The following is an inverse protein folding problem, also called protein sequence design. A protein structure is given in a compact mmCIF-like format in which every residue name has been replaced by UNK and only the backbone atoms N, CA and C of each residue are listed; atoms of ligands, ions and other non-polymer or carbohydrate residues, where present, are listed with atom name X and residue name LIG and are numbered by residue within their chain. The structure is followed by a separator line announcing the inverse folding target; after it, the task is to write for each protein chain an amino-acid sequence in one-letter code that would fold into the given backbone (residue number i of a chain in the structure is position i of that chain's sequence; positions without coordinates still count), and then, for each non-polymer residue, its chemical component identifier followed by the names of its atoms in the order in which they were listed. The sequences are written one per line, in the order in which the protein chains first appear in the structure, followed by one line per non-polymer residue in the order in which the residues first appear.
data_IF_175267191246
#
_entry.id   IF_175267191246
#
_cell.length_a   1.000
_cell.length_b   1.000
_cell.length_c   1.000
_cell.angle_alpha   90.00
_cell.angle_beta   90.00
_cell.angle_gamma   90.00
#
_symmetry.space_group_name_H-M   'P 1'
#
loop_
_entity.id
_entity.type
_entity.pdbx_description
1 polymer ?
2 non-polymer ?
3 non-polymer ?
4 non-polymer ?
5 non-polymer ?
6 water ?
#
# COMPACT_ATOMS: atom_id res chain seq x y z
N UNK A 1 -16.69 1.76 -4.42
CA UNK A 1 -17.14 2.70 -3.38
C UNK A 1 -18.24 2.09 -2.50
N UNK A 2 -18.60 0.81 -2.53
CA UNK A 2 -19.63 0.28 -1.66
C UNK A 2 -19.01 -0.03 -0.29
N UNK A 3 -19.83 -0.72 0.55
CA UNK A 3 -19.23 -1.10 1.81
C UNK A 3 -18.22 -2.32 1.53
N UNK A 4 -17.29 -2.49 2.50
CA UNK A 4 -16.25 -3.48 2.26
C UNK A 4 -16.78 -4.87 2.00
N UNK A 5 -17.84 -5.33 2.70
CA UNK A 5 -18.31 -6.73 2.42
C UNK A 5 -18.81 -6.84 0.96
N UNK A 6 -19.61 -5.88 0.50
CA UNK A 6 -20.08 -5.92 -0.86
C UNK A 6 -18.86 -5.76 -1.83
N UNK A 7 -17.82 -5.01 -1.52
CA UNK A 7 -16.69 -4.80 -2.38
C UNK A 7 -15.82 -6.12 -2.44
N UNK A 8 -15.66 -6.80 -1.32
CA UNK A 8 -14.89 -8.07 -1.41
C UNK A 8 -15.68 -9.05 -2.28
N UNK A 9 -16.99 -9.10 -2.16
CA UNK A 9 -17.78 -9.99 -3.01
C UNK A 9 -17.65 -9.66 -4.49
N UNK A 10 -17.77 -8.36 -4.84
CA UNK A 10 -17.57 -7.92 -6.21
C UNK A 10 -16.21 -8.26 -6.71
N UNK A 11 -15.19 -8.01 -5.91
CA UNK A 11 -13.82 -8.19 -6.36
C UNK A 11 -13.56 -9.66 -6.62
N UNK A 12 -14.16 -10.55 -5.81
CA UNK A 12 -14.00 -11.99 -6.01
C UNK A 12 -14.58 -12.36 -7.40
N UNK A 13 -15.77 -11.85 -7.67
CA UNK A 13 -16.46 -12.13 -8.95
C UNK A 13 -15.64 -11.65 -10.11
N UNK A 14 -15.08 -10.46 -10.01
CA UNK A 14 -14.30 -9.88 -11.16
C UNK A 14 -13.01 -10.73 -11.33
N UNK A 15 -12.33 -11.16 -10.27
CA UNK A 15 -11.14 -11.99 -10.46
C UNK A 15 -11.51 -13.25 -11.15
N UNK A 16 -12.60 -13.91 -10.73
CA UNK A 16 -12.97 -15.20 -11.40
C UNK A 16 -13.30 -14.92 -12.86
N UNK A 17 -14.00 -13.84 -13.18
CA UNK A 17 -14.34 -13.61 -14.59
C UNK A 17 -13.08 -13.36 -15.42
N UNK A 18 -12.10 -12.67 -14.88
CA UNK A 18 -10.88 -12.35 -15.57
C UNK A 18 -9.92 -13.51 -15.61
N UNK A 19 -10.15 -14.57 -14.84
CA UNK A 19 -9.28 -15.74 -14.80
C UNK A 19 -9.70 -16.86 -15.74
N UNK A 20 -10.47 -16.56 -16.78
CA UNK A 20 -10.96 -17.58 -17.72
C UNK A 20 -9.77 -18.32 -18.39
N UNK A 21 -8.65 -17.60 -18.58
CA UNK A 21 -7.44 -18.16 -19.17
C UNK A 21 -6.34 -18.57 -18.20
N UNK A 22 -6.68 -18.56 -16.86
CA UNK A 22 -5.66 -18.95 -15.86
C UNK A 22 -4.63 -17.94 -15.65
N UNK A 23 -4.86 -16.64 -15.99
CA UNK A 23 -3.81 -15.67 -15.88
C UNK A 23 -3.76 -14.98 -14.41
N UNK A 24 -4.71 -15.36 -13.59
CA UNK A 24 -4.76 -14.75 -12.23
C UNK A 24 -4.61 -15.85 -11.17
N UNK A 25 -3.78 -16.84 -11.42
CA UNK A 25 -3.67 -17.90 -10.45
C UNK A 25 -3.28 -17.37 -9.03
N UNK A 26 -2.27 -16.55 -8.95
CA UNK A 26 -1.81 -16.09 -7.62
C UNK A 26 -2.80 -15.21 -6.95
N UNK A 27 -3.52 -14.38 -7.77
CA UNK A 27 -4.48 -13.41 -7.17
C UNK A 27 -5.71 -14.17 -6.68
N UNK A 28 -6.18 -15.16 -7.43
CA UNK A 28 -7.24 -16.01 -6.97
C UNK A 28 -6.81 -16.74 -5.67
N UNK A 29 -5.57 -17.20 -5.60
CA UNK A 29 -5.23 -17.91 -4.34
C UNK A 29 -5.21 -16.96 -3.20
N UNK A 30 -4.67 -15.71 -3.41
CA UNK A 30 -4.67 -14.73 -2.28
C UNK A 30 -6.11 -14.42 -1.92
N UNK A 31 -7.01 -14.26 -2.85
CA UNK A 31 -8.37 -14.00 -2.59
C UNK A 31 -9.03 -15.14 -1.84
N UNK A 32 -8.86 -16.36 -2.29
CA UNK A 32 -9.45 -17.50 -1.61
C UNK A 32 -8.92 -17.58 -0.16
N UNK A 33 -7.63 -17.43 0.04
CA UNK A 33 -7.09 -17.48 1.36
C UNK A 33 -7.73 -16.43 2.30
N UNK A 34 -7.85 -15.22 1.79
CA UNK A 34 -8.49 -14.18 2.64
C UNK A 34 -9.88 -14.52 2.87
N UNK A 35 -10.66 -14.99 1.87
CA UNK A 35 -12.04 -15.35 2.10
C UNK A 35 -12.22 -16.47 3.15
N UNK A 36 -11.24 -17.34 3.24
CA UNK A 36 -11.26 -18.47 4.17
C UNK A 36 -10.43 -18.20 5.42
N UNK A 37 -10.04 -16.98 5.73
CA UNK A 37 -9.05 -16.74 6.79
C UNK A 37 -9.65 -17.02 8.15
N UNK A 38 -10.95 -16.95 8.36
CA UNK A 38 -11.51 -17.22 9.70
C UNK A 38 -11.48 -18.73 9.94
N UNK A 39 -11.29 -19.57 8.89
CA UNK A 39 -11.28 -21.10 9.06
C UNK A 39 -9.93 -21.62 8.96
N UNK A 40 -8.94 -20.94 8.43
CA UNK A 40 -7.66 -21.50 7.99
C UNK A 40 -6.61 -21.40 9.05
N UNK A 41 -6.93 -20.65 10.11
CA UNK A 41 -5.85 -20.30 11.15
C UNK A 41 -4.98 -19.15 10.70
N UNK A 42 -5.25 -18.53 9.54
CA UNK A 42 -4.49 -17.39 9.08
C UNK A 42 -4.58 -16.16 9.94
N UNK A 43 -3.66 -15.24 9.68
CA UNK A 43 -3.64 -13.91 10.33
C UNK A 43 -4.48 -13.02 9.43
N UNK A 44 -5.75 -12.84 9.78
CA UNK A 44 -6.75 -12.08 8.95
C UNK A 44 -6.26 -10.71 8.72
N UNK A 45 -5.77 -9.98 9.71
CA UNK A 45 -5.25 -8.58 9.54
C UNK A 45 -4.08 -8.55 8.58
N UNK A 46 -3.13 -9.44 8.72
CA UNK A 46 -1.95 -9.40 7.81
C UNK A 46 -2.41 -9.77 6.41
N UNK A 47 -3.30 -10.76 6.25
CA UNK A 47 -3.72 -11.04 4.85
C UNK A 47 -4.49 -9.90 4.30
N UNK A 48 -5.37 -9.23 5.03
CA UNK A 48 -6.09 -8.12 4.43
C UNK A 48 -5.10 -6.97 4.14
N UNK A 49 -4.06 -6.74 4.91
CA UNK A 49 -3.02 -5.74 4.56
C UNK A 49 -2.42 -6.06 3.18
N UNK A 50 -2.02 -7.31 2.98
CA UNK A 50 -1.30 -7.62 1.76
C UNK A 50 -2.25 -7.61 0.58
N UNK A 51 -3.55 -7.83 0.79
CA UNK A 51 -4.48 -7.91 -0.37
C UNK A 51 -5.09 -6.50 -0.61
N UNK A 52 -4.91 -5.51 0.25
CA UNK A 52 -5.55 -4.20 0.17
C UNK A 52 -5.35 -3.59 -1.22
N UNK A 53 -4.11 -3.70 -1.78
CA UNK A 53 -3.82 -3.02 -3.01
C UNK A 53 -4.80 -3.53 -4.14
N UNK A 54 -5.16 -4.83 -4.12
CA UNK A 54 -6.05 -5.32 -5.13
C UNK A 54 -7.50 -4.83 -4.92
N UNK A 55 -7.99 -4.87 -3.67
CA UNK A 55 -9.27 -4.31 -3.36
C UNK A 55 -9.36 -2.80 -3.72
N UNK A 56 -8.28 -2.09 -3.46
CA UNK A 56 -8.29 -0.67 -3.76
C UNK A 56 -8.39 -0.48 -5.25
N UNK A 57 -7.64 -1.28 -6.04
CA UNK A 57 -7.68 -1.12 -7.49
C UNK A 57 -9.06 -1.33 -8.09
N UNK A 58 -9.85 -2.26 -7.53
CA UNK A 58 -11.09 -2.56 -8.13
C UNK A 58 -12.32 -1.94 -7.36
N UNK A 59 -12.07 -1.19 -6.28
CA UNK A 59 -13.16 -0.63 -5.43
C UNK A 59 -14.15 0.24 -6.19
N UNK A 60 -15.40 -0.06 -6.04
CA UNK A 60 -16.49 0.77 -6.62
C UNK A 60 -17.17 1.69 -5.63
N UNK B 1 21.03 -0.94 -14.07
CA UNK B 1 21.52 -2.02 -14.93
C UNK B 1 22.72 -2.70 -14.36
N UNK B 2 23.27 -2.39 -13.15
CA UNK B 2 24.43 -3.07 -12.66
C UNK B 2 24.01 -4.46 -12.13
N UNK B 3 24.95 -5.09 -11.43
CA UNK B 3 24.59 -6.33 -10.76
C UNK B 3 23.73 -5.98 -9.48
N UNK B 4 23.02 -7.04 -9.07
CA UNK B 4 22.04 -6.78 -7.99
C UNK B 4 22.70 -6.21 -6.74
N UNK B 5 23.88 -6.71 -6.33
CA UNK B 5 24.48 -6.19 -5.08
C UNK B 5 24.82 -4.71 -5.23
N UNK B 6 25.41 -4.29 -6.35
CA UNK B 6 25.69 -2.88 -6.54
C UNK B 6 24.38 -2.13 -6.58
N UNK B 7 23.33 -2.65 -7.20
CA UNK B 7 22.11 -1.88 -7.38
C UNK B 7 21.41 -1.71 -6.01
N UNK B 8 21.43 -2.79 -5.19
CA UNK B 8 20.79 -2.62 -3.84
C UNK B 8 21.57 -1.50 -3.07
N UNK B 9 22.87 -1.48 -3.16
CA UNK B 9 23.59 -0.47 -2.50
C UNK B 9 23.27 0.94 -3.01
N UNK B 10 23.26 1.06 -4.32
CA UNK B 10 22.86 2.36 -4.89
C UNK B 10 21.49 2.79 -4.51
N UNK B 11 20.53 1.84 -4.48
CA UNK B 11 19.14 2.14 -4.19
C UNK B 11 19.05 2.62 -2.76
N UNK B 12 19.79 1.99 -1.84
CA UNK B 12 19.74 2.36 -0.41
C UNK B 12 20.21 3.87 -0.35
N UNK B 13 21.32 4.20 -0.99
CA UNK B 13 21.85 5.57 -0.93
C UNK B 13 20.84 6.55 -1.51
N UNK B 14 20.17 6.19 -2.61
CA UNK B 14 19.18 7.19 -3.21
C UNK B 14 17.98 7.32 -2.22
N UNK B 15 17.48 6.26 -1.63
CA UNK B 15 16.36 6.48 -0.66
C UNK B 15 16.78 7.34 0.47
N UNK B 16 17.99 7.14 1.01
CA UNK B 16 18.35 7.97 2.16
C UNK B 16 18.47 9.39 1.67
N UNK B 17 19.05 9.69 0.49
CA UNK B 17 19.16 11.10 0.01
C UNK B 17 17.78 11.71 -0.18
N UNK B 18 16.82 10.96 -0.66
CA UNK B 18 15.49 11.43 -0.94
C UNK B 18 14.62 11.61 0.36
N UNK B 19 15.06 10.99 1.47
CA UNK B 19 14.38 11.01 2.72
C UNK B 19 14.81 12.17 3.62
N UNK B 20 15.37 13.25 3.10
CA UNK B 20 15.81 14.36 3.96
C UNK B 20 14.65 15.02 4.69
N UNK B 21 13.43 14.92 4.14
CA UNK B 21 12.25 15.52 4.81
C UNK B 21 11.38 14.46 5.42
N UNK B 22 11.86 13.18 5.55
CA UNK B 22 11.03 12.09 6.21
C UNK B 22 9.94 11.63 5.34
N UNK B 23 9.97 11.85 4.02
CA UNK B 23 8.89 11.47 3.15
C UNK B 23 8.92 9.97 2.76
N UNK B 24 9.98 9.27 3.09
CA UNK B 24 10.11 7.83 2.66
C UNK B 24 10.26 6.97 3.88
N UNK B 25 9.52 7.25 4.94
CA UNK B 25 9.64 6.44 6.17
C UNK B 25 9.41 4.95 5.90
N UNK B 26 8.31 4.60 5.19
CA UNK B 26 7.96 3.21 4.96
C UNK B 26 8.97 2.55 4.05
N UNK B 27 9.42 3.30 3.01
CA UNK B 27 10.32 2.68 2.04
C UNK B 27 11.67 2.46 2.65
N UNK B 28 12.15 3.40 3.50
CA UNK B 28 13.38 3.16 4.24
C UNK B 28 13.24 1.97 5.18
N UNK B 29 12.08 1.80 5.83
CA UNK B 29 11.92 0.61 6.74
C UNK B 29 11.96 -0.64 5.88
N UNK B 30 11.28 -0.67 4.73
CA UNK B 30 11.31 -1.90 3.90
C UNK B 30 12.73 -2.18 3.51
N UNK B 31 13.51 -1.17 3.07
CA UNK B 31 14.88 -1.32 2.64
C UNK B 31 15.71 -1.81 3.80
N UNK B 32 15.60 -1.22 4.99
CA UNK B 32 16.39 -1.67 6.13
C UNK B 32 16.05 -3.12 6.45
N UNK B 33 14.79 -3.49 6.47
CA UNK B 33 14.42 -4.84 6.80
C UNK B 33 15.06 -5.81 5.77
N UNK B 34 14.99 -5.52 4.48
CA UNK B 34 15.61 -6.44 3.52
C UNK B 34 17.08 -6.48 3.73
N UNK B 35 17.79 -5.32 3.95
CA UNK B 35 19.20 -5.31 4.15
C UNK B 35 19.63 -6.15 5.37
N UNK B 36 18.75 -6.21 6.37
CA UNK B 36 19.01 -6.94 7.61
C UNK B 36 18.38 -8.33 7.66
N UNK B 37 17.89 -8.84 6.53
CA UNK B 37 17.00 -10.01 6.63
C UNK B 37 17.85 -11.26 7.00
N UNK B 38 19.15 -11.35 6.75
CA UNK B 38 19.87 -12.56 7.16
C UNK B 38 20.09 -12.53 8.67
N UNK B 39 19.90 -11.40 9.34
CA UNK B 39 20.12 -11.28 10.83
C UNK B 39 18.79 -11.31 11.55
N UNK B 40 17.70 -11.00 10.95
CA UNK B 40 16.46 -10.68 11.68
C UNK B 40 15.57 -11.92 11.79
N UNK B 41 15.95 -13.03 11.16
CA UNK B 41 14.96 -14.19 11.12
C UNK B 41 13.95 -14.01 9.99
N UNK B 42 14.05 -12.91 9.19
CA UNK B 42 13.07 -12.67 8.13
C UNK B 42 13.11 -13.74 7.02
N UNK B 43 12.10 -13.70 6.21
CA UNK B 43 11.91 -14.55 5.02
C UNK B 43 12.53 -13.74 3.88
N UNK B 44 13.82 -13.98 3.55
CA UNK B 44 14.56 -13.16 2.60
C UNK B 44 13.88 -13.19 1.23
N UNK B 45 13.45 -14.35 0.74
CA UNK B 45 12.76 -14.39 -0.53
C UNK B 45 11.52 -13.57 -0.51
N UNK B 46 10.70 -13.66 0.51
CA UNK B 46 9.43 -12.95 0.52
C UNK B 46 9.71 -11.48 0.62
N UNK B 47 10.71 -11.03 1.39
CA UNK B 47 10.97 -9.57 1.46
C UNK B 47 11.52 -9.07 0.13
N UNK B 48 12.40 -9.82 -0.54
CA UNK B 48 12.91 -9.30 -1.80
C UNK B 48 11.82 -9.30 -2.87
N UNK B 49 10.90 -10.26 -2.85
CA UNK B 49 9.77 -10.22 -3.76
C UNK B 49 9.03 -8.92 -3.57
N UNK B 50 8.72 -8.53 -2.32
CA UNK B 50 7.91 -7.39 -2.02
C UNK B 50 8.66 -6.09 -2.17
N UNK B 51 9.98 -6.11 -2.29
CA UNK B 51 10.75 -4.87 -2.51
C UNK B 51 11.05 -4.72 -3.99
N UNK B 52 10.86 -5.73 -4.86
CA UNK B 52 11.27 -5.69 -6.25
C UNK B 52 10.66 -4.45 -6.95
N UNK B 53 9.46 -4.01 -6.59
CA UNK B 53 8.83 -2.85 -7.24
C UNK B 53 9.71 -1.66 -7.12
N UNK B 54 10.36 -1.43 -5.96
CA UNK B 54 11.21 -0.28 -5.81
C UNK B 54 12.53 -0.37 -6.48
N UNK B 55 13.15 -1.58 -6.41
CA UNK B 55 14.41 -1.81 -7.11
C UNK B 55 14.25 -1.65 -8.61
N UNK B 56 13.12 -2.10 -9.13
CA UNK B 56 12.82 -1.99 -10.60
C UNK B 56 12.73 -0.54 -11.00
N UNK B 57 12.18 0.33 -10.17
CA UNK B 57 12.03 1.73 -10.54
C UNK B 57 13.35 2.45 -10.59
N UNK B 58 14.33 2.06 -9.71
CA UNK B 58 15.55 2.75 -9.55
C UNK B 58 16.74 2.06 -10.18
N UNK B 59 16.58 0.84 -10.69
CA UNK B 59 17.66 0.07 -11.31
C UNK B 59 18.37 0.79 -12.43
N UNK B 60 19.69 0.77 -12.33
CA UNK B 60 20.58 1.36 -13.38
C UNK B 60 21.34 0.31 -14.22
N UNK C 1 -18.57 -20.21 8.98
CA UNK C 1 -17.73 -20.90 7.94
C UNK C 1 -18.00 -20.37 6.55
N UNK C 2 -18.83 -19.28 6.40
CA UNK C 2 -19.03 -18.68 5.01
C UNK C 2 -17.82 -17.92 4.61
N UNK C 3 -17.85 -17.40 3.35
CA UNK C 3 -16.71 -16.61 3.01
C UNK C 3 -16.66 -15.29 3.83
N UNK C 4 -15.51 -14.70 3.82
CA UNK C 4 -15.28 -13.53 4.68
C UNK C 4 -16.28 -12.39 4.37
N UNK C 5 -16.64 -12.17 3.12
CA UNK C 5 -17.56 -11.09 2.84
C UNK C 5 -18.92 -11.39 3.49
N UNK C 6 -19.40 -12.64 3.37
CA UNK C 6 -20.60 -13.11 4.05
C UNK C 6 -20.50 -12.93 5.59
N UNK C 7 -19.39 -13.25 6.14
CA UNK C 7 -19.24 -13.20 7.63
C UNK C 7 -19.19 -11.73 8.06
N UNK C 8 -18.52 -10.84 7.33
CA UNK C 8 -18.52 -9.41 7.70
C UNK C 8 -19.98 -8.90 7.58
N UNK C 9 -20.72 -9.24 6.53
CA UNK C 9 -22.09 -8.79 6.41
C UNK C 9 -22.98 -9.28 7.57
N UNK C 10 -22.81 -10.57 7.95
CA UNK C 10 -23.55 -11.11 9.08
C UNK C 10 -23.21 -10.34 10.35
N UNK C 11 -21.94 -10.06 10.59
CA UNK C 11 -21.57 -9.47 11.81
C UNK C 11 -22.09 -8.00 11.83
N UNK C 12 -22.02 -7.31 10.68
CA UNK C 12 -22.57 -5.92 10.63
C UNK C 12 -24.00 -5.96 11.06
N UNK C 13 -24.79 -6.83 10.48
CA UNK C 13 -26.22 -6.75 10.68
C UNK C 13 -26.57 -7.12 12.11
N UNK C 14 -25.93 -8.16 12.65
CA UNK C 14 -26.32 -8.58 14.01
C UNK C 14 -25.77 -7.61 15.00
N UNK C 15 -24.57 -6.99 14.78
CA UNK C 15 -24.03 -6.03 15.75
C UNK C 15 -24.93 -4.85 15.80
N UNK C 16 -25.43 -4.35 14.62
CA UNK C 16 -26.38 -3.21 14.66
C UNK C 16 -27.66 -3.61 15.37
N UNK C 17 -28.19 -4.83 15.18
CA UNK C 17 -29.44 -5.18 15.92
C UNK C 17 -29.12 -5.21 17.43
N UNK C 18 -27.95 -5.67 17.85
CA UNK C 18 -27.66 -5.74 19.30
C UNK C 18 -27.31 -4.39 19.88
N UNK C 19 -27.09 -3.37 19.04
CA UNK C 19 -26.89 -1.98 19.47
C UNK C 19 -28.20 -1.22 19.56
N UNK C 20 -29.39 -1.85 19.64
CA UNK C 20 -30.58 -1.07 19.68
C UNK C 20 -30.67 -0.23 20.95
N UNK C 21 -29.96 -0.61 22.03
CA UNK C 21 -29.89 0.16 23.30
C UNK C 21 -28.65 1.02 23.36
N UNK C 22 -27.90 1.18 22.26
CA UNK C 22 -26.70 1.93 22.36
C UNK C 22 -25.59 1.48 23.27
N UNK C 23 -25.55 0.09 23.44
CA UNK C 23 -24.49 -0.41 24.31
C UNK C 23 -23.15 -0.80 23.61
N UNK C 24 -23.13 -0.64 22.31
CA UNK C 24 -22.01 -1.17 21.55
C UNK C 24 -21.38 -0.04 20.69
N UNK C 25 -21.25 1.17 21.24
CA UNK C 25 -20.75 2.31 20.41
C UNK C 25 -19.37 2.02 19.83
N UNK C 26 -18.43 1.50 20.61
CA UNK C 26 -17.07 1.29 20.11
C UNK C 26 -17.09 0.20 19.01
N UNK C 27 -17.84 -0.86 19.19
CA UNK C 27 -17.80 -1.89 18.20
C UNK C 27 -18.47 -1.48 16.95
N UNK C 28 -19.57 -0.71 17.03
CA UNK C 28 -20.19 -0.19 15.83
C UNK C 28 -19.27 0.80 15.10
N UNK C 29 -18.53 1.63 15.81
CA UNK C 29 -17.63 2.52 15.17
C UNK C 29 -16.54 1.76 14.42
N UNK C 30 -15.97 0.70 15.07
CA UNK C 30 -14.92 -0.09 14.43
C UNK C 30 -15.47 -0.73 13.19
N UNK C 31 -16.67 -1.29 13.26
CA UNK C 31 -17.34 -1.91 12.14
C UNK C 31 -17.50 -0.91 10.96
N UNK C 32 -18.04 0.25 11.28
CA UNK C 32 -18.29 1.23 10.25
C UNK C 32 -17.02 1.70 9.63
N UNK C 33 -15.95 1.92 10.38
CA UNK C 33 -14.67 2.33 9.83
C UNK C 33 -14.12 1.23 8.96
N UNK C 34 -14.19 -0.04 9.36
CA UNK C 34 -13.70 -1.07 8.46
C UNK C 34 -14.52 -1.05 7.19
N UNK C 35 -15.83 -0.98 7.28
CA UNK C 35 -16.68 -1.05 6.09
C UNK C 35 -16.36 0.10 5.14
N UNK C 36 -15.93 1.27 5.59
CA UNK C 36 -15.74 2.40 4.75
C UNK C 36 -14.27 2.56 4.47
N UNK C 37 -13.35 1.67 4.89
CA UNK C 37 -11.94 1.96 4.88
C UNK C 37 -11.36 2.15 3.50
N UNK C 38 -11.82 1.44 2.46
CA UNK C 38 -11.28 1.68 1.12
C UNK C 38 -11.68 3.06 0.60
N UNK C 39 -12.74 3.61 1.10
CA UNK C 39 -13.19 4.96 0.66
C UNK C 39 -12.54 5.98 1.46
N UNK C 40 -12.23 5.78 2.69
CA UNK C 40 -11.78 6.81 3.58
C UNK C 40 -10.27 6.93 3.62
N UNK C 41 -9.56 5.96 3.04
CA UNK C 41 -8.10 5.76 3.13
C UNK C 41 -7.66 5.26 4.49
N UNK C 42 -8.61 4.65 5.20
CA UNK C 42 -8.44 4.08 6.54
C UNK C 42 -7.61 2.87 6.32
N UNK C 43 -7.00 2.32 7.36
CA UNK C 43 -6.15 1.10 7.26
C UNK C 43 -6.95 -0.17 7.50
N UNK C 44 -7.23 -0.99 6.49
CA UNK C 44 -8.17 -2.11 6.68
C UNK C 44 -7.61 -3.05 7.75
N UNK C 45 -6.31 -3.27 7.74
CA UNK C 45 -5.74 -4.25 8.63
C UNK C 45 -5.86 -3.77 10.06
N UNK C 46 -5.62 -2.48 10.31
CA UNK C 46 -5.65 -2.03 11.69
C UNK C 46 -7.14 -2.01 12.20
N UNK C 47 -8.13 -1.73 11.34
CA UNK C 47 -9.55 -1.82 11.73
C UNK C 47 -9.95 -3.24 11.97
N UNK C 48 -9.63 -4.13 11.05
CA UNK C 48 -10.17 -5.50 11.21
C UNK C 48 -9.48 -6.17 12.41
N UNK C 49 -8.22 -5.85 12.73
CA UNK C 49 -7.58 -6.48 13.89
C UNK C 49 -8.47 -6.25 15.13
N UNK C 50 -9.07 -5.10 15.27
CA UNK C 50 -9.83 -4.67 16.45
C UNK C 50 -11.23 -5.28 16.50
N UNK C 51 -11.68 -5.96 15.46
CA UNK C 51 -12.98 -6.66 15.53
C UNK C 51 -12.88 -8.14 15.11
N UNK C 52 -11.62 -8.62 14.97
CA UNK C 52 -11.44 -10.02 14.64
C UNK C 52 -12.10 -11.00 15.58
N UNK C 53 -12.08 -10.67 16.88
CA UNK C 53 -12.67 -11.66 17.86
C UNK C 53 -14.14 -11.73 17.67
N UNK C 54 -14.80 -10.64 17.19
CA UNK C 54 -16.23 -10.73 16.94
C UNK C 54 -16.54 -11.67 15.76
N UNK C 55 -15.75 -11.47 14.66
CA UNK C 55 -15.96 -12.34 13.46
C UNK C 55 -15.64 -13.82 13.90
N UNK C 56 -14.63 -14.00 14.73
CA UNK C 56 -14.31 -15.41 15.10
C UNK C 56 -15.47 -16.00 15.85
N UNK C 57 -16.08 -15.21 16.73
CA UNK C 57 -17.20 -15.71 17.55
C UNK C 57 -18.44 -16.07 16.69
N UNK C 58 -18.79 -15.16 15.73
CA UNK C 58 -19.98 -15.33 14.97
C UNK C 58 -19.81 -16.26 13.76
N UNK C 59 -18.57 -16.61 13.43
CA UNK C 59 -18.27 -17.28 12.14
C UNK C 59 -19.13 -18.52 11.98
N UNK C 60 -19.79 -18.59 10.80
CA UNK C 60 -20.49 -19.81 10.37
C UNK C 60 -19.79 -20.60 9.29
N UNK D 1 12.44 14.06 32.02
CA UNK D 1 11.54 15.01 32.76
C UNK D 1 11.64 16.38 32.03
N UNK D 2 12.28 16.53 30.85
CA UNK D 2 12.20 17.79 30.04
C UNK D 2 10.87 17.90 29.37
N UNK D 3 10.69 19.02 28.65
CA UNK D 3 9.43 19.10 27.91
C UNK D 3 9.31 18.07 26.78
N UNK D 4 8.09 17.87 26.34
CA UNK D 4 7.87 16.80 25.35
C UNK D 4 8.71 17.05 24.08
N UNK D 5 8.91 18.30 23.62
CA UNK D 5 9.68 18.48 22.39
C UNK D 5 11.11 18.02 22.61
N UNK D 6 11.68 18.38 23.78
CA UNK D 6 13.04 17.95 24.10
C UNK D 6 13.09 16.42 24.23
N UNK D 7 12.10 15.81 24.76
CA UNK D 7 12.13 14.33 24.94
C UNK D 7 11.99 13.67 23.55
N UNK D 8 11.15 14.17 22.65
CA UNK D 8 11.06 13.58 21.29
C UNK D 8 12.42 13.78 20.60
N UNK D 9 13.07 14.93 20.74
CA UNK D 9 14.35 15.13 20.11
C UNK D 9 15.39 14.15 20.65
N UNK D 10 15.46 13.98 21.98
CA UNK D 10 16.39 13.03 22.59
C UNK D 10 16.14 11.62 21.99
N UNK D 11 14.87 11.25 21.93
CA UNK D 11 14.57 9.89 21.57
C UNK D 11 14.87 9.65 20.08
N UNK D 12 14.61 10.68 19.24
CA UNK D 12 15.02 10.61 17.79
C UNK D 12 16.53 10.38 17.68
N UNK D 13 17.36 11.15 18.37
CA UNK D 13 18.75 11.08 18.21
C UNK D 13 19.29 9.78 18.72
N UNK D 14 18.78 9.30 19.86
CA UNK D 14 19.31 8.02 20.37
C UNK D 14 18.86 6.86 19.52
N UNK D 15 17.59 6.88 19.08
CA UNK D 15 17.13 5.80 18.24
C UNK D 15 17.97 5.70 16.99
N UNK D 16 18.27 6.86 16.35
CA UNK D 16 19.10 6.77 15.15
C UNK D 16 20.47 6.18 15.45
N UNK D 17 21.06 6.62 16.59
CA UNK D 17 22.42 6.08 16.92
C UNK D 17 22.31 4.60 17.13
N UNK D 18 21.26 4.10 17.77
CA UNK D 18 21.13 2.63 18.07
C UNK D 18 20.71 1.83 16.84
N UNK D 19 20.29 2.50 15.78
CA UNK D 19 19.96 1.89 14.49
C UNK D 19 21.17 1.83 13.57
N UNK D 20 22.43 1.99 14.04
CA UNK D 20 23.55 1.93 13.13
C UNK D 20 23.73 0.57 12.46
N UNK D 21 23.17 -0.48 13.05
CA UNK D 21 23.15 -1.83 12.47
C UNK D 21 21.86 -2.18 11.80
N UNK D 22 20.95 -1.24 11.61
CA UNK D 22 19.68 -1.54 11.02
C UNK D 22 18.77 -2.50 11.74
N UNK D 23 18.90 -2.50 13.13
CA UNK D 23 18.01 -3.35 13.88
C UNK D 23 16.69 -2.78 14.33
N UNK D 24 16.48 -1.51 14.04
CA UNK D 24 15.33 -0.79 14.62
C UNK D 24 14.47 -0.22 13.45
N UNK D 25 14.27 -0.96 12.36
CA UNK D 25 13.54 -0.34 11.22
C UNK D 25 12.18 0.11 11.61
N UNK D 26 11.40 -0.69 12.33
CA UNK D 26 10.05 -0.23 12.63
C UNK D 26 10.00 0.95 13.54
N UNK D 27 10.90 1.04 14.51
CA UNK D 27 10.91 2.14 15.46
C UNK D 27 11.29 3.36 14.74
N UNK D 28 12.31 3.32 13.86
CA UNK D 28 12.73 4.51 13.09
C UNK D 28 11.58 4.95 12.18
N UNK D 29 10.87 4.04 11.53
CA UNK D 29 9.77 4.42 10.70
C UNK D 29 8.67 5.17 11.48
N UNK D 30 8.32 4.59 12.64
CA UNK D 30 7.30 5.25 13.45
C UNK D 30 7.75 6.60 13.93
N UNK D 31 9.01 6.75 14.32
CA UNK D 31 9.56 8.04 14.70
C UNK D 31 9.54 9.06 13.56
N UNK D 32 9.97 8.59 12.37
CA UNK D 32 9.96 9.51 11.22
C UNK D 32 8.57 9.90 10.86
N UNK D 33 7.59 9.04 10.88
CA UNK D 33 6.24 9.37 10.51
C UNK D 33 5.66 10.37 11.58
N UNK D 34 5.93 10.15 12.87
CA UNK D 34 5.43 11.14 13.85
C UNK D 34 6.12 12.45 13.58
N UNK D 35 7.43 12.53 13.34
CA UNK D 35 8.13 13.80 13.15
C UNK D 35 7.57 14.54 11.93
N UNK D 36 7.04 13.87 10.91
CA UNK D 36 6.55 14.48 9.71
C UNK D 36 5.04 14.60 9.71
N UNK D 37 4.34 14.24 10.79
CA UNK D 37 2.89 14.04 10.63
C UNK D 37 2.13 15.31 10.41
N UNK D 38 2.58 16.46 10.90
CA UNK D 38 1.85 17.70 10.52
C UNK D 38 1.98 18.07 9.07
N UNK D 39 3.07 17.63 8.48
CA UNK D 39 3.29 17.85 7.03
C UNK D 39 2.58 16.92 6.12
N UNK D 40 2.41 15.68 6.58
CA UNK D 40 1.93 14.63 5.72
C UNK D 40 0.45 14.38 5.84
N UNK D 41 -0.18 14.97 6.86
CA UNK D 41 -1.60 14.73 7.14
C UNK D 41 -1.75 13.46 8.00
N UNK D 42 -0.64 12.99 8.59
CA UNK D 42 -0.68 11.78 9.46
C UNK D 42 -1.41 12.11 10.74
N UNK D 43 -1.72 11.07 11.51
CA UNK D 43 -2.47 11.18 12.69
C UNK D 43 -1.48 11.15 13.80
N UNK D 44 -1.28 12.30 14.46
CA UNK D 44 -0.22 12.36 15.46
C UNK D 44 -0.46 11.39 16.62
N UNK D 45 -1.76 11.20 17.01
CA UNK D 45 -2.07 10.33 18.12
C UNK D 45 -1.75 8.89 17.74
N UNK D 46 -2.11 8.47 16.51
CA UNK D 46 -1.88 7.10 15.99
C UNK D 46 -0.40 6.83 16.14
N UNK D 47 0.40 7.74 15.60
CA UNK D 47 1.82 7.59 15.55
C UNK D 47 2.48 7.56 16.95
N UNK D 48 2.10 8.54 17.75
CA UNK D 48 2.78 8.65 19.03
C UNK D 48 2.35 7.47 19.94
N UNK D 49 1.17 6.96 19.86
CA UNK D 49 0.74 5.88 20.70
C UNK D 49 1.75 4.72 20.58
N UNK D 50 2.24 4.48 19.37
CA UNK D 50 3.03 3.36 19.04
C UNK D 50 4.50 3.52 19.46
N UNK D 51 4.94 4.67 19.92
CA UNK D 51 6.32 4.88 20.42
C UNK D 51 6.28 5.51 21.84
N UNK D 52 5.08 5.57 22.48
CA UNK D 52 5.04 6.15 23.80
C UNK D 52 5.93 5.41 24.81
N UNK D 53 5.97 4.09 24.63
CA UNK D 53 6.73 3.32 25.64
C UNK D 53 8.19 3.68 25.57
N UNK D 54 8.72 4.07 24.34
CA UNK D 54 10.09 4.48 24.26
C UNK D 54 10.33 5.84 24.96
N UNK D 55 9.41 6.78 24.68
CA UNK D 55 9.57 8.14 25.32
C UNK D 55 9.49 7.94 26.89
N UNK D 56 8.59 7.04 27.29
CA UNK D 56 8.46 6.85 28.77
C UNK D 56 9.75 6.28 29.35
N UNK D 57 10.40 5.36 28.61
CA UNK D 57 11.65 4.78 29.12
C UNK D 57 12.78 5.77 29.14
N UNK D 58 12.92 6.63 28.09
CA UNK D 58 14.05 7.50 27.96
C UNK D 58 13.85 8.87 28.74
N UNK D 59 12.61 9.11 29.21
CA UNK D 59 12.20 10.42 29.70
C UNK D 59 13.17 10.91 30.77
N UNK D 60 13.68 12.16 30.54
CA UNK D 60 14.51 12.83 31.49
C UNK D 60 13.74 13.93 32.25
N UNK E 1 19.44 21.72 -2.49
CA UNK E 1 18.82 22.22 -1.28
C UNK E 1 17.33 22.51 -1.45
N UNK E 2 16.93 22.78 -2.71
CA UNK E 2 15.56 22.65 -3.30
C UNK E 2 14.76 21.44 -2.94
N UNK E 3 13.45 21.68 -2.92
CA UNK E 3 12.38 20.74 -2.62
C UNK E 3 12.12 20.20 -4.03
N UNK E 4 13.22 20.12 -4.73
CA UNK E 4 13.10 19.83 -5.99
C UNK E 4 12.59 18.30 -6.18
N UNK E 5 12.97 17.40 -5.22
CA UNK E 5 12.60 15.97 -5.13
C UNK E 5 11.13 15.48 -4.77
N UNK E 6 10.57 16.28 -3.87
CA UNK E 6 9.23 16.04 -3.39
C UNK E 6 8.24 16.84 -4.17
N UNK E 7 8.52 18.11 -4.39
CA UNK E 7 7.45 18.88 -4.95
C UNK E 7 7.55 19.02 -6.43
N UNK E 8 8.78 19.06 -7.08
CA UNK E 8 8.76 19.34 -8.48
C UNK E 8 8.77 18.02 -9.24
N UNK E 9 9.79 17.16 -8.98
CA UNK E 9 9.74 15.86 -9.65
C UNK E 9 8.67 14.95 -9.09
N UNK E 10 8.29 15.20 -7.85
CA UNK E 10 7.30 14.30 -7.17
C UNK E 10 7.88 12.86 -7.13
N UNK E 11 9.21 12.79 -6.92
CA UNK E 11 9.86 11.45 -6.86
C UNK E 11 9.47 10.70 -5.60
N UNK E 12 9.49 11.38 -4.43
CA UNK E 12 9.06 10.66 -3.21
C UNK E 12 7.61 10.33 -3.30
N UNK E 13 6.73 11.17 -3.95
CA UNK E 13 5.38 10.78 -4.05
C UNK E 13 5.15 9.58 -4.94
N UNK E 14 5.91 9.47 -6.01
CA UNK E 14 5.89 8.27 -6.86
C UNK E 14 6.34 7.03 -6.08
N UNK E 15 7.46 7.13 -5.36
CA UNK E 15 7.90 5.95 -4.54
C UNK E 15 6.87 5.55 -3.53
N UNK E 16 6.23 6.53 -2.86
CA UNK E 16 5.18 6.19 -1.87
C UNK E 16 4.05 5.44 -2.59
N UNK E 17 3.64 5.88 -3.81
CA UNK E 17 2.53 5.26 -4.53
C UNK E 17 2.93 3.89 -5.01
N UNK E 18 4.19 3.69 -5.43
CA UNK E 18 4.68 2.29 -5.73
C UNK E 18 4.65 1.41 -4.53
N UNK E 19 5.04 1.99 -3.40
CA UNK E 19 5.19 1.18 -2.14
C UNK E 19 3.89 0.71 -1.65
N UNK E 20 2.81 1.50 -1.76
CA UNK E 20 1.46 1.14 -1.23
C UNK E 20 0.46 0.76 -2.27
N UNK E 21 0.62 1.23 -3.51
CA UNK E 21 -0.45 1.22 -4.56
C UNK E 21 -1.33 2.40 -4.47
N UNK E 22 -1.29 3.21 -3.40
CA UNK E 22 -2.27 4.31 -3.23
C UNK E 22 -2.00 5.46 -4.22
N UNK E 23 -2.99 5.85 -5.04
CA UNK E 23 -2.81 6.96 -5.99
C UNK E 23 -1.79 6.65 -7.06
N UNK E 24 -1.51 5.37 -7.34
CA UNK E 24 -0.42 5.04 -8.22
C UNK E 24 -0.72 5.31 -9.67
N UNK E 25 -1.92 5.09 -10.15
CA UNK E 25 -2.25 5.51 -11.58
C UNK E 25 -1.99 6.99 -11.74
N UNK E 26 -2.52 7.83 -10.84
CA UNK E 26 -2.25 9.29 -10.92
C UNK E 26 -0.79 9.61 -10.94
N UNK E 27 -0.05 9.03 -9.96
CA UNK E 27 1.32 9.46 -9.79
C UNK E 27 2.18 8.97 -10.95
N UNK E 28 1.91 7.79 -11.49
CA UNK E 28 2.64 7.31 -12.70
C UNK E 28 2.28 8.28 -13.87
N UNK E 29 1.01 8.68 -13.99
CA UNK E 29 0.65 9.59 -15.06
C UNK E 29 1.35 10.95 -14.93
N UNK E 30 1.48 11.47 -13.68
CA UNK E 30 2.18 12.73 -13.49
C UNK E 30 3.65 12.57 -13.83
N UNK E 31 4.30 11.48 -13.39
CA UNK E 31 5.73 11.35 -13.67
C UNK E 31 5.94 11.19 -15.21
N UNK E 32 5.02 10.43 -15.88
CA UNK E 32 5.12 10.29 -17.34
C UNK E 32 5.01 11.66 -18.01
N UNK E 33 4.10 12.51 -17.51
CA UNK E 33 3.96 13.86 -18.13
C UNK E 33 5.25 14.61 -17.96
N UNK E 34 5.87 14.60 -16.75
CA UNK E 34 7.13 15.25 -16.52
C UNK E 34 8.19 14.70 -17.50
N UNK E 35 8.30 13.40 -17.60
CA UNK E 35 9.36 12.77 -18.36
C UNK E 35 9.07 12.77 -19.86
N UNK E 36 7.87 13.26 -20.23
CA UNK E 36 7.66 13.62 -21.67
C UNK E 36 8.57 14.66 -22.14
N UNK E 37 9.20 15.43 -21.25
CA UNK E 37 10.24 16.41 -21.66
C UNK E 37 11.39 15.69 -22.37
N UNK E 38 11.62 14.41 -22.06
CA UNK E 38 12.76 13.70 -22.69
C UNK E 38 12.43 13.30 -24.14
N UNK E 39 11.13 13.26 -24.54
CA UNK E 39 10.67 12.93 -25.88
C UNK E 39 11.38 11.70 -26.38
N UNK E 40 11.68 10.72 -25.56
CA UNK E 40 12.54 9.61 -26.07
C UNK E 40 11.79 8.37 -26.23
N UNK E 41 10.51 8.41 -25.91
CA UNK E 41 9.69 7.23 -25.85
C UNK E 41 10.38 6.08 -25.11
N UNK E 42 11.04 6.38 -23.99
CA UNK E 42 11.78 5.28 -23.33
C UNK E 42 10.91 4.15 -22.60
N UNK E 43 11.52 3.09 -22.08
CA UNK E 43 10.92 2.34 -20.97
C UNK E 43 10.76 3.30 -19.73
N UNK E 44 9.56 3.46 -19.14
CA UNK E 44 9.39 4.48 -18.04
C UNK E 44 10.22 4.17 -16.84
N UNK E 45 10.25 2.89 -16.40
CA UNK E 45 11.05 2.59 -15.20
C UNK E 45 12.54 3.00 -15.43
N UNK E 46 13.06 2.72 -16.63
CA UNK E 46 14.44 3.08 -16.85
C UNK E 46 14.63 4.64 -16.81
N UNK E 47 13.62 5.36 -17.36
CA UNK E 47 13.72 6.80 -17.32
C UNK E 47 13.54 7.35 -15.89
N UNK E 48 12.71 6.69 -15.04
CA UNK E 48 12.61 7.11 -13.61
C UNK E 48 13.94 6.97 -12.97
N UNK E 49 14.62 5.78 -13.24
CA UNK E 49 15.91 5.56 -12.65
C UNK E 49 16.92 6.62 -13.06
N UNK E 50 16.92 7.01 -14.35
CA UNK E 50 17.88 8.05 -14.81
C UNK E 50 17.53 9.47 -14.21
N UNK E 51 16.23 9.71 -14.15
CA UNK E 51 15.80 11.06 -13.56
C UNK E 51 16.25 11.11 -12.10
N UNK E 52 16.14 9.95 -11.38
CA UNK E 52 16.49 9.94 -10.01
C UNK E 52 17.99 10.14 -9.87
N UNK E 53 18.81 9.46 -10.74
CA UNK E 53 20.26 9.76 -10.80
C UNK E 53 20.54 11.24 -10.97
N UNK E 54 19.78 11.84 -11.90
CA UNK E 54 19.98 13.29 -12.14
C UNK E 54 19.65 14.09 -10.86
N UNK E 55 18.58 13.79 -10.18
CA UNK E 55 18.30 14.51 -8.90
C UNK E 55 19.47 14.35 -7.96
N UNK E 56 19.97 13.13 -7.86
CA UNK E 56 21.09 12.86 -6.92
C UNK E 56 22.31 13.69 -7.30
N UNK E 57 22.58 13.83 -8.63
CA UNK E 57 23.72 14.55 -9.10
C UNK E 57 23.57 16.07 -8.82
N UNK E 58 22.33 16.59 -8.93
CA UNK E 58 22.14 17.99 -8.70
C UNK E 58 22.31 18.30 -7.22
N UNK E 59 22.07 17.31 -6.34
CA UNK E 59 22.12 17.50 -4.91
C UNK E 59 21.53 18.85 -4.47
N UNK E 60 20.29 19.16 -4.88
CA UNK E 60 19.65 20.45 -4.53
C UNK E 60 19.15 20.56 -3.11
N UNK F 1 -15.95 -12.76 -25.34
CA UNK F 1 -15.27 -13.95 -25.81
C UNK F 1 -13.85 -13.63 -26.30
N UNK F 2 -13.68 -12.41 -26.83
CA UNK F 2 -12.36 -11.76 -27.10
C UNK F 2 -11.36 -11.78 -25.97
N UNK F 3 -10.10 -11.63 -26.30
CA UNK F 3 -9.16 -11.47 -25.26
C UNK F 3 -8.93 -9.98 -24.98
N UNK F 4 -10.04 -9.26 -24.76
CA UNK F 4 -9.80 -7.93 -24.28
C UNK F 4 -9.16 -7.79 -22.92
N UNK F 5 -9.41 -8.73 -22.01
CA UNK F 5 -8.95 -8.70 -20.64
C UNK F 5 -7.40 -8.84 -20.39
N UNK F 6 -6.77 -9.70 -21.26
CA UNK F 6 -5.35 -9.95 -21.10
C UNK F 6 -4.64 -9.12 -22.15
N UNK F 7 -5.03 -9.24 -23.40
CA UNK F 7 -4.12 -8.71 -24.37
C UNK F 7 -4.46 -7.28 -24.64
N UNK F 8 -5.75 -6.82 -24.73
CA UNK F 8 -5.94 -5.47 -25.22
C UNK F 8 -5.93 -4.53 -24.03
N UNK F 9 -6.81 -4.77 -23.01
CA UNK F 9 -6.72 -3.87 -21.85
C UNK F 9 -5.50 -4.16 -21.00
N UNK F 10 -4.96 -5.36 -21.08
CA UNK F 10 -3.89 -5.77 -20.22
C UNK F 10 -4.33 -5.64 -18.76
N UNK F 11 -5.57 -6.04 -18.48
CA UNK F 11 -6.09 -5.90 -17.07
C UNK F 11 -5.50 -6.99 -16.20
N UNK F 12 -5.41 -8.26 -16.68
CA UNK F 12 -4.80 -9.28 -15.84
C UNK F 12 -3.33 -8.96 -15.66
N UNK F 13 -2.60 -8.37 -16.67
CA UNK F 13 -1.23 -8.03 -16.51
C UNK F 13 -1.06 -6.95 -15.46
N UNK F 14 -1.94 -5.98 -15.40
CA UNK F 14 -1.92 -4.96 -14.37
C UNK F 14 -2.12 -5.56 -12.99
N UNK F 15 -3.11 -6.46 -12.85
CA UNK F 15 -3.33 -7.08 -11.51
C UNK F 15 -2.15 -7.96 -11.14
N UNK F 16 -1.55 -8.69 -12.07
CA UNK F 16 -0.35 -9.43 -11.77
C UNK F 16 0.73 -8.53 -11.26
N UNK F 17 0.95 -7.38 -11.89
CA UNK F 17 2.00 -6.44 -11.48
C UNK F 17 1.74 -5.87 -10.14
N UNK F 18 0.46 -5.51 -9.88
CA UNK F 18 0.12 -4.99 -8.55
C UNK F 18 0.28 -6.09 -7.48
N UNK F 19 -0.11 -7.28 -7.75
CA UNK F 19 -0.08 -8.33 -6.71
C UNK F 19 1.35 -8.76 -6.51
N UNK F 20 2.20 -8.85 -7.51
CA UNK F 20 3.55 -9.35 -7.34
C UNK F 20 4.61 -8.33 -7.22
N UNK F 21 4.30 -7.05 -7.63
CA UNK F 21 5.32 -6.02 -7.69
C UNK F 21 6.23 -6.12 -8.87
N UNK F 22 6.09 -7.13 -9.72
CA UNK F 22 6.98 -7.27 -10.93
C UNK F 22 6.53 -6.36 -12.07
N UNK F 23 7.47 -5.62 -12.57
CA UNK F 23 7.19 -4.73 -13.75
C UNK F 23 6.13 -3.65 -13.39
N UNK F 24 6.04 -3.22 -12.11
CA UNK F 24 4.84 -2.46 -11.67
C UNK F 24 4.84 -1.06 -12.33
N UNK F 25 5.93 -0.31 -12.28
CA UNK F 25 5.83 1.09 -12.82
C UNK F 25 5.49 1.01 -14.31
N UNK F 26 6.10 0.08 -15.11
CA UNK F 26 5.78 0.04 -16.53
C UNK F 26 4.43 -0.42 -16.79
N UNK F 27 3.90 -1.41 -16.05
CA UNK F 27 2.58 -1.91 -16.40
C UNK F 27 1.52 -0.88 -16.02
N UNK F 28 1.68 -0.19 -14.86
CA UNK F 28 0.74 0.88 -14.61
C UNK F 28 0.82 1.94 -15.70
N UNK F 29 1.99 2.26 -16.17
CA UNK F 29 2.11 3.27 -17.25
C UNK F 29 1.37 2.83 -18.51
N UNK F 30 1.46 1.53 -18.82
CA UNK F 30 0.72 1.05 -20.02
C UNK F 30 -0.80 1.23 -19.77
N UNK F 31 -1.28 0.92 -18.59
CA UNK F 31 -2.69 1.05 -18.32
C UNK F 31 -3.11 2.54 -18.39
N UNK F 32 -2.29 3.40 -17.80
CA UNK F 32 -2.66 4.83 -17.81
C UNK F 32 -2.67 5.37 -19.20
N UNK F 33 -1.90 4.84 -20.12
CA UNK F 33 -1.99 5.39 -21.49
C UNK F 33 -3.31 4.98 -22.03
N UNK F 34 -3.78 3.75 -21.82
CA UNK F 34 -5.13 3.39 -22.22
C UNK F 34 -6.17 4.28 -21.55
N UNK F 35 -6.03 4.47 -20.19
CA UNK F 35 -7.02 5.21 -19.29
C UNK F 35 -7.04 6.76 -19.76
N UNK F 36 -5.95 7.21 -20.34
CA UNK F 36 -5.89 8.62 -20.70
C UNK F 36 -6.75 8.87 -21.95
N UNK F 37 -7.02 7.76 -22.66
CA UNK F 37 -7.85 7.86 -23.90
C UNK F 37 -9.34 8.19 -23.52
N UNK F 38 -9.66 7.74 -22.36
CA UNK F 38 -10.97 7.32 -21.93
C UNK F 38 -11.35 8.66 -21.40
N UNK F 39 -10.64 9.09 -20.37
CA UNK F 39 -10.97 10.40 -19.77
C UNK F 39 -10.06 11.54 -20.09
N UNK F 40 -9.47 11.47 -21.31
CA UNK F 40 -8.79 12.62 -22.01
C UNK F 40 -7.80 13.48 -21.13
N UNK F 41 -6.99 12.71 -20.38
CA UNK F 41 -6.08 13.21 -19.38
C UNK F 41 -6.71 13.86 -18.15
N UNK F 42 -7.96 13.56 -17.80
CA UNK F 42 -8.43 13.80 -16.44
C UNK F 42 -7.66 13.09 -15.31
N UNK F 43 -8.08 13.34 -14.06
CA UNK F 43 -7.69 12.60 -12.84
C UNK F 43 -8.08 11.08 -12.98
N UNK F 44 -7.13 10.21 -12.60
CA UNK F 44 -7.28 8.75 -12.84
C UNK F 44 -7.60 7.97 -11.61
N UNK F 45 -7.89 8.59 -10.53
CA UNK F 45 -8.30 7.88 -9.38
C UNK F 45 -9.56 7.13 -9.76
N UNK F 46 -9.66 5.89 -9.38
CA UNK F 46 -10.80 4.93 -9.56
C UNK F 46 -11.14 4.53 -11.01
N UNK F 47 -10.29 4.98 -11.93
CA UNK F 47 -10.53 4.67 -13.30
C UNK F 47 -10.25 3.19 -13.67
N UNK F 48 -9.26 2.55 -13.01
CA UNK F 48 -9.06 1.17 -13.27
C UNK F 48 -10.28 0.37 -12.84
N UNK F 49 -10.89 0.74 -11.69
CA UNK F 49 -12.05 0.06 -11.27
C UNK F 49 -13.23 0.17 -12.24
N UNK F 50 -13.44 1.42 -12.80
CA UNK F 50 -14.57 1.59 -13.71
C UNK F 50 -14.25 0.83 -15.02
N UNK F 51 -13.00 0.89 -15.48
CA UNK F 51 -12.63 0.18 -16.72
C UNK F 51 -12.89 -1.33 -16.56
N UNK F 52 -12.50 -1.83 -15.35
CA UNK F 52 -12.77 -3.25 -15.14
C UNK F 52 -14.24 -3.61 -15.11
N UNK F 53 -15.08 -2.74 -14.48
CA UNK F 53 -16.51 -2.94 -14.57
C UNK F 53 -17.05 -3.00 -15.99
N UNK F 54 -16.51 -2.09 -16.84
CA UNK F 54 -16.92 -2.13 -18.27
C UNK F 54 -16.51 -3.43 -18.89
N UNK F 55 -15.26 -3.88 -18.64
CA UNK F 55 -14.88 -5.20 -19.24
C UNK F 55 -15.86 -6.32 -18.82
N UNK F 56 -16.24 -6.30 -17.54
CA UNK F 56 -17.15 -7.34 -17.08
C UNK F 56 -18.50 -7.24 -17.70
N UNK F 57 -18.89 -5.98 -17.99
CA UNK F 57 -20.23 -5.80 -18.61
C UNK F 57 -20.22 -6.23 -20.08
N UNK F 58 -19.09 -6.12 -20.77
CA UNK F 58 -19.04 -6.53 -22.19
C UNK F 58 -19.14 -8.06 -22.33
N UNK F 59 -18.64 -8.70 -21.27
CA UNK F 59 -18.41 -10.13 -21.23
C UNK F 59 -17.95 -10.71 -22.58
N UNK F 60 -16.84 -10.18 -23.03
CA UNK F 60 -16.36 -10.65 -24.34
C UNK F 60 -15.63 -12.01 -24.28
X LIG G 1 2.68 -12.95 1.26
X LIG G 1 3.16 -14.30 1.83
X LIG G 1 1.28 -12.59 1.51
X LIG G 1 3.53 -11.87 1.92
X LIG G 1 2.80 -13.12 -0.18
X LIG H 1 -21.06 -27.87 4.10
X LIG H 1 -21.13 -28.51 2.80
X LIG H 1 -19.86 -28.23 1.98
X LIG H 1 -19.86 -26.88 1.50
X LIG H 1 -18.87 -26.69 0.43
X LIG H 1 -19.34 -25.42 -0.24
X LIG H 1 -19.09 -24.30 0.66
X LIG H 1 -19.46 -23.07 -0.07
X LIG H 1 -19.20 -22.02 0.94
X LIG H 1 -17.79 -21.83 1.18
X LIG H 1 -17.60 -20.86 2.15
X LIG H 1 -16.09 -20.57 2.36
X LIG H 1 -15.58 -19.98 1.13
X LIG H 1 -14.19 -19.64 1.22
X LIG H 1 -13.76 -18.97 -0.04
X LIG H 1 -13.77 -19.89 -1.11
X LIG H 1 -13.37 -19.20 -2.33
X LIG H 1 -13.27 -20.27 -3.45
X LIG H 1 -14.58 -20.76 -3.68
X LIG H 1 -14.48 -21.62 -4.79
X LIG H 1 -15.77 -22.13 -4.94
X LIG H 1 -16.72 -21.12 -5.27
X LIG H 1 -18.01 -21.69 -4.96
X LIG H 1 -18.98 -20.58 -4.61
X LIG H 1 -19.10 -20.50 -3.20
X LIG H 1 -20.12 -19.52 -3.00
X LIG H 1 -20.34 -19.48 -1.52
X LIG H 1 -19.07 -19.00 -0.98
X LIG I 1 -10.46 -11.03 -3.00
X LIG I 1 -9.56 -10.46 -2.11
X LIG I 1 -8.90 -9.25 -2.45
X LIG I 1 -9.18 -8.67 -3.71
X LIG I 1 -10.09 -9.23 -4.59
X LIG I 1 -10.73 -10.36 -4.21
X LIG I 1 -11.21 -12.30 -2.64
X LIG I 1 -7.89 -8.63 -1.52
X LIG I 1 -10.29 -8.57 -5.92
X LIG J 1 3.40 -5.08 0.53
X LIG J 1 2.13 -5.62 0.60
X LIG J 1 3.51 -4.10 1.64
X LIG J 1 4.60 -5.74 0.53
X LIG J 1 3.42 -4.17 -0.53
X LIG K 1 11.97 18.08 7.19
X LIG K 1 11.06 18.40 8.26
X LIG K 1 10.27 17.13 8.56
X LIG K 1 11.20 16.22 9.10
X LIG K 1 10.45 15.04 9.27
X LIG K 1 11.27 13.97 9.99
X LIG K 1 12.27 13.49 9.15
X LIG K 1 13.03 12.49 9.87
X LIG K 1 14.03 11.87 8.94
X LIG K 1 14.99 12.84 8.56
X LIG K 1 15.95 12.23 7.69
X LIG K 1 16.90 13.41 7.49
X LIG K 1 17.97 13.42 8.39
X LIG K 1 17.71 14.43 9.36
X LIG K 1 18.99 15.19 9.64
X LIG K 1 19.05 15.19 11.06
X LIG L 1 14.87 -2.07 -2.05
X LIG L 1 15.70 -2.15 -0.87
X LIG L 1 16.56 -1.07 -0.56
X LIG L 1 16.57 0.07 -1.37
X LIG L 1 15.72 0.19 -2.45
X LIG L 1 14.90 -0.90 -2.80
X LIG L 1 13.94 -3.21 -2.40
X LIG L 1 17.46 -1.21 0.62
X LIG L 1 15.71 1.46 -3.30
X LIG M 1 -12.39 -0.80 19.83
X LIG M 1 -11.65 -1.15 18.63
X LIG M 1 -13.69 -1.68 19.91
X LIG M 1 -11.67 -1.21 21.11
X LIG M 1 -12.54 0.64 20.05
X LIG N 1 -20.99 -25.10 15.80
X LIG N 1 -21.82 -26.33 15.60
X LIG N 1 -21.49 -23.70 15.35
X LIG N 1 -22.57 -23.22 16.22
X LIG N 1 -20.42 -22.56 15.12
X LIG N 1 -19.63 -22.70 13.93
X LIG O 1 -26.88 2.56 7.05
X LIG O 1 -26.13 3.78 7.10
X LIG O 1 -24.94 3.64 8.06
X LIG O 1 -23.97 2.77 7.44
X LIG O 1 -22.88 2.70 8.32
X LIG O 1 -21.94 1.79 7.65
X LIG O 1 -21.37 2.44 6.46
X LIG O 1 -20.41 1.59 5.91
X LIG O 1 -19.66 2.26 4.75
X LIG O 1 -20.55 2.19 3.65
X LIG O 1 -19.87 2.64 2.52
X LIG O 1 -20.82 2.74 1.33
X LIG O 1 -22.01 3.58 1.67
X LIG O 1 -23.07 3.37 0.67
X LIG O 1 -24.22 4.32 1.00
X LIG O 1 -23.81 5.65 0.65
X LIG O 1 -24.80 6.72 0.91
X LIG O 1 -24.36 8.17 0.72
X LIG O 1 -23.10 8.34 0.01
X LIG O 1 -22.56 9.64 0.45
X LIG O 1 -21.51 9.57 1.63
X LIG O 1 -20.26 8.79 1.39
X LIG P 1 -18.33 -7.06 13.07
X LIG P 1 -18.93 -6.07 12.24
X LIG P 1 -18.07 -5.36 11.33
X LIG P 1 -16.71 -5.60 11.36
X LIG P 1 -16.12 -6.67 12.20
X LIG P 1 -17.01 -7.32 13.09
X LIG P 1 -19.31 -7.76 14.03
X LIG P 1 -18.68 -4.29 10.40
X LIG P 1 -14.64 -6.92 12.20
X LIG Q 1 5.94 -0.11 15.49
X LIG Q 1 5.60 -0.77 14.18
X LIG Q 1 5.11 -1.16 16.21
X LIG Q 1 7.44 0.00 16.11
X LIG Q 1 5.34 1.24 15.81
X LIG R 1 16.53 8.04 35.89
X LIG R 1 16.42 8.59 37.22
X LIG R 1 15.15 8.40 35.20
X LIG R 1 14.54 9.70 35.24
X LIG R 1 14.00 7.62 35.80
X LIG R 1 13.83 6.81 34.66
X LIG S 1 23.20 0.30 4.46
X LIG S 1 23.67 -0.65 5.35
X LIG S 1 25.10 -0.31 5.54
X LIG S 1 25.93 -1.05 6.45
X LIG S 1 27.21 -0.33 6.56
X LIG S 1 27.40 0.88 7.48
X LIG S 1 26.18 1.57 7.84
X LIG S 1 25.94 2.93 7.43
X LIG S 1 24.97 3.49 8.48
X LIG S 1 23.55 3.37 8.22
X LIG S 1 22.77 3.04 9.38
X LIG S 1 21.40 2.64 9.16
X LIG S 1 21.52 1.41 8.42
X LIG S 1 20.21 1.02 8.10
X LIG S 1 20.42 -0.28 7.21
X LIG S 1 21.02 -1.33 7.98
X LIG S 1 21.02 -2.48 7.19
X LIG S 1 21.71 -3.61 7.99
X LIG S 1 23.10 -3.27 8.13
X LIG S 1 23.83 -4.31 8.87
X LIG S 1 25.30 -3.88 8.88
X LIG S 1 25.44 -2.79 9.70
X LIG S 1 26.88 -2.39 9.66
X LIG S 1 27.11 -1.26 10.63
X LIG S 1 27.00 -1.85 11.97
X LIG S 1 27.17 -0.86 13.01
X LIG S 1 26.94 -1.53 14.30
X LIG S 1 28.04 -2.40 14.48
X LIG T 1 11.27 7.95 19.76
X LIG T 1 9.97 7.82 20.20
X LIG T 1 8.95 8.49 19.54
X LIG T 1 9.28 9.22 18.34
X LIG T 1 10.58 9.38 17.93
X LIG T 1 11.65 8.70 18.60
X LIG T 1 12.40 7.20 20.48
X LIG T 1 7.48 8.39 19.96
X LIG T 1 10.92 10.22 16.68
X LIG U 1 15.15 3.01 -22.54
X LIG U 1 14.23 2.13 -23.32
X LIG U 1 14.39 3.97 -21.63
X LIG U 1 16.02 2.11 -21.71
X LIG U 1 16.00 3.77 -23.53
X LIG V 1 -5.60 1.86 -8.66
X LIG V 1 -6.61 2.86 -9.06
X LIG V 1 -4.20 2.36 -9.15
X LIG V 1 -3.69 3.50 -8.42
X LIG V 1 -3.12 1.28 -8.83
X LIG V 1 -2.86 0.93 -7.44
X LIG W 1 9.87 11.20 -11.40
X LIG W 1 10.99 11.99 -11.84
X LIG W 1 12.22 11.84 -11.22
X LIG W 1 12.42 10.91 -10.21
X LIG W 1 11.35 10.18 -9.71
X LIG W 1 10.08 10.27 -10.32
X LIG W 1 8.49 11.38 -11.90
X LIG W 1 13.37 12.76 -11.59
X LIG W 1 11.55 9.23 -8.50
X LIG X 1 3.67 -9.42 -21.74
X LIG X 1 4.99 -10.13 -22.16
X LIG X 1 2.96 -10.40 -20.80
X LIG X 1 3.94 -8.12 -20.88
X LIG X 1 2.77 -8.94 -22.95
X LIG Y 1 6.03 1.67 -20.42
X LIG Y 1 5.67 0.22 -20.37
X LIG Y 1 5.50 2.39 -19.22
X LIG Y 1 7.54 1.97 -20.46
X LIG Y 1 5.30 2.29 -21.65
X LIG Z 1 -8.96 -1.89 -17.72
X LIG Z 1 -7.81 -1.20 -18.09
X LIG Z 1 -6.60 -1.49 -17.42
X LIG Z 1 -6.60 -2.46 -16.34
X LIG Z 1 -7.76 -3.11 -15.98
X LIG Z 1 -8.94 -2.83 -16.71
X LIG Z 1 -10.22 -1.72 -18.57
X LIG Z 1 -5.29 -0.83 -17.77
X LIG Z 1 -7.76 -4.14 -14.89
#
# INVERSE_FOLDING_TARGET
GGDLANEIARCTKLLNALNSGGDLANEIARCTKLLNALNSGGDLANEIARCTKLLNALNS
GGDLANEIARCTKLLNALNSGGDLANEIARCTKLLNALNSGGDLANEIARCTKLLNALNS
GGDLANEIARCTKLLNALNSGGDLANEIARCTKLLNALNSGGDLANEIARCTKLLNALNS
GGDLANEIARCTKLLNALNSGGDLANEIARCTKLLNALNSGGDLANEIARCTKLLNALNS
GGDLANEIARCTKLLNALNSGGDLANEIARCTKLLNALNSGGDLANEIARCTKLLNALNS
GGDLANEIARCTKLLNALNSGGDLANEIARCTKLLNALNSGGDLANEIARCTKLLNALNS
SO4 S O1 O2 O3 O4
2PE O1 C2 C3 O4 C5 C6 O7 C8 C9 O10 C11 C12 O13 C14 C15 O16 C17 C18 O19 C20 C21 O22 C23 C24 O25 C26 C27 O28
TMM C1 C2 C3 C4 C5 C6 C1A C3A C5A
SO4 S O1 O2 O3 O4
2PE O10 C11 C12 O13 C14 C15 O16 C17 C18 O19 C20 C21 O22 C23 C24 O25
TMM C1 C2 C3 C4 C5 C6 C1A C3A C5A
SO4 S O1 O2 O3 O4
GOL C1 O1 C2 O2 C3 O3
2PE O7 C8 C9 O10 C11 C12 O13 C14 C15 O16 C17 C18 O19 C20 C21 O22 C23 C24 O25 C26 C27 O28
TMM C1 C2 C3 C4 C5 C6 C1A C3A C5A
SO4 S O1 O2 O3 O4
GOL C1 O1 C2 O2 C3 O3
2PE O1 C2 C3 O4 C5 C6 O7 C8 C9 O10 C11 C12 O13 C14 C15 O16 C17 C18 O19 C20 C21 O22 C23 C24 O25 C26 C27 O28
TMM C1 C2 C3 C4 C5 C6 C1A C3A C5A
SO4 S O1 O2 O3 O4
GOL C1 O1 C2 O2 C3 O3
TMM C1 C2 C3 C4 C5 C6 C1A C3A C5A
SO4 S O1 O2 O3 O4
SO4 S O1 O2 O3 O4
TMM C1 C2 C3 C4 C5 C6 C1A C3A C5A
#
